data_IF_405575997743
#
_entry.id   IF_405575997743
#
_cell.length_a   1.000
_cell.length_b   1.000
_cell.length_c   1.000
_cell.angle_alpha   90.00
_cell.angle_beta   90.00
_cell.angle_gamma   90.00
#
_symmetry.space_group_name_H-M   'P 1'
#
loop_
_entity.id
_entity.type
_entity.pdbx_description
1 polymer ?
#
# COMPACT_ATOMS: atom_id res chain seq x y z
N UNK A 1 18.33 -4.57 -6.43
CA UNK A 1 18.93 -5.67 -6.45
C UNK A 1 20.78 -5.44 -6.34
N UNK A 2 20.98 -6.84 -5.44
CA UNK A 2 22.74 -6.20 -5.66
C UNK A 2 23.20 -6.95 -6.88
N UNK A 3 22.36 -8.18 -7.55
CA UNK A 3 22.98 -9.03 -9.09
C UNK A 3 22.94 -7.54 -10.34
N UNK A 4 22.65 -6.84 -10.00
CA UNK A 4 22.59 -5.92 -11.59
C UNK A 4 21.42 -6.46 -12.02
N UNK A 5 20.63 -7.44 -11.86
CA UNK A 5 19.88 -7.74 -12.75
C UNK A 5 18.62 -6.68 -13.25
N UNK A 6 17.52 -7.03 -14.21
CA UNK A 6 16.38 -6.23 -14.06
C UNK A 6 15.51 -7.29 -13.37
N UNK A 7 14.69 -6.24 -12.86
CA UNK A 7 13.49 -7.01 -11.83
C UNK A 7 12.38 -7.48 -12.82
N UNK A 8 11.84 -8.19 -12.65
CA UNK A 8 10.64 -8.99 -13.03
C UNK A 8 9.53 -8.50 -12.03
N UNK A 9 8.43 -7.96 -12.84
CA UNK A 9 6.86 -7.83 -11.84
C UNK A 9 6.21 -9.12 -12.39
N UNK A 10 5.84 -10.00 -10.85
CA UNK A 10 5.33 -10.92 -10.79
C UNK A 10 3.83 -10.37 -9.86
N UNK A 11 3.29 -9.51 -9.93
CA UNK A 11 2.37 -9.33 -9.13
C UNK A 11 2.11 -7.55 -8.72
N UNK A 12 0.96 -7.94 -8.10
CA UNK A 12 0.85 -6.24 -7.11
C UNK A 12 0.31 -6.74 -5.82
N UNK A 13 0.07 -5.86 -4.41
CA UNK A 13 -0.67 -5.65 -3.69
C UNK A 13 -1.38 -4.22 -3.83
N UNK A 14 -2.76 -4.70 -3.64
CA UNK A 14 -3.88 -3.28 -3.66
C UNK A 14 -4.18 -3.30 -2.15
N UNK A 15 -3.75 -2.14 -1.98
CA UNK A 15 -4.50 -1.61 -0.30
C UNK A 15 -4.94 -0.50 -0.32
N UNK A 16 -6.39 -0.41 -0.01
CA UNK A 16 -7.59 0.34 0.28
C UNK A 16 -7.75 1.44 0.97
N UNK A 17 -7.66 2.80 1.44
CA UNK A 17 -8.16 3.85 2.29
C UNK A 17 -9.18 4.30 1.91
N UNK A 18 -10.11 4.74 3.03
CA UNK A 18 -11.33 5.74 2.68
C UNK A 18 -11.19 6.79 3.76
N UNK A 19 -11.20 8.31 2.30
CA UNK A 19 -11.27 9.44 2.92
C UNK A 19 -12.23 10.03 3.24
N UNK A 20 -12.14 10.49 4.03
CA UNK A 20 -13.53 11.98 4.15
C UNK A 20 -12.86 13.20 3.94
N UNK A 21 -13.95 13.95 3.44
CA UNK A 21 -14.28 15.49 2.85
C UNK A 21 -14.66 15.80 3.42
N UNK A 22 -15.24 16.86 4.20
CA UNK A 22 -16.93 17.29 4.04
C UNK A 22 -17.90 17.15 2.96
N UNK A 23 -18.99 16.54 3.10
CA UNK A 23 -20.02 16.04 2.21
C UNK A 23 -19.54 15.16 1.25
N UNK A 24 -17.91 14.47 1.43
CA UNK A 24 -17.63 13.04 -0.03
C UNK A 24 -16.62 12.00 0.60
N UNK A 25 -17.01 11.46 0.85
CA UNK A 25 -15.95 10.38 0.59
C UNK A 25 -15.38 9.40 -0.28
N UNK A 26 -13.69 9.68 -0.69
CA UNK A 26 -13.13 8.62 -1.87
C UNK A 26 -12.45 7.98 -0.98
N UNK A 27 -11.77 7.16 -2.20
CA UNK A 27 -11.21 5.95 -2.24
C UNK A 27 -10.12 6.38 -2.58
N UNK A 28 -8.64 6.07 -1.77
CA UNK A 28 -7.46 5.89 -1.90
C UNK A 28 -7.05 4.80 -1.93
N UNK A 29 -6.41 4.32 -3.23
CA UNK A 29 -6.13 3.14 -4.00
C UNK A 29 -3.92 2.78 -3.74
N UNK A 30 -3.79 2.12 -2.63
CA UNK A 30 -2.09 2.30 -2.45
C UNK A 30 -1.96 1.09 -3.49
N UNK A 31 -1.03 1.13 -4.77
CA UNK A 31 -1.00 -0.48 -5.63
C UNK A 31 0.55 -0.58 -5.31
N UNK A 32 1.06 -1.40 -4.85
CA UNK A 32 2.44 -2.21 -4.46
C UNK A 32 3.41 -3.16 -5.14
N UNK A 33 3.93 -2.74 -6.28
CA UNK A 33 4.42 -3.79 -7.11
C UNK A 33 5.37 -4.70 -6.44
N UNK A 34 5.05 -5.84 -6.94
CA UNK A 34 5.96 -7.65 -6.28
C UNK A 34 6.78 -7.44 -7.53
N UNK A 35 8.41 -7.72 -7.00
CA UNK A 35 9.53 -7.56 -8.10
C UNK A 35 10.67 -9.05 -7.69
N UNK A 36 10.45 -9.53 -8.92
CA UNK A 36 11.72 -10.37 -8.69
C UNK A 36 12.81 -10.53 -9.39
N UNK A 37 14.02 -11.17 -8.83
CA UNK A 37 14.85 -11.19 -9.35
C UNK A 37 15.33 -12.77 -10.02
N UNK A 38 14.71 -13.44 -10.93
CA UNK A 38 15.42 -14.68 -11.66
C UNK A 38 16.57 -15.38 -11.39
N UNK A 39 17.89 -14.54 -11.27
CA UNK A 39 18.88 -14.79 -10.92
C UNK A 39 19.75 -15.16 -9.74
N UNK A 40 18.94 -14.61 -8.90
CA UNK A 40 19.60 -14.36 -7.63
C UNK A 40 18.13 -14.75 -6.27
N UNK A 41 16.82 -15.22 -6.59
CA UNK A 41 15.84 -15.93 -5.78
C UNK A 41 15.41 -14.27 -5.08
N UNK A 42 15.45 -13.00 -5.25
CA UNK A 42 15.45 -12.21 -4.41
C UNK A 42 14.01 -11.67 -4.46
N UNK A 43 13.21 -11.69 -3.58
CA UNK A 43 12.03 -11.05 -3.83
C UNK A 43 11.82 -9.36 -3.26
N UNK A 44 11.46 -8.42 -4.05
CA UNK A 44 11.02 -7.23 -3.22
C UNK A 44 10.62 -6.96 -3.28
N UNK A 45 9.95 -6.03 -2.35
CA UNK A 45 8.13 -5.62 -2.44
C UNK A 45 8.53 -3.94 -1.74
N UNK A 46 7.60 -2.75 -1.66
CA UNK A 46 7.27 -1.50 -1.19
C UNK A 46 6.51 -1.97 0.16
N UNK A 47 7.39 -1.54 1.84
CA UNK A 47 6.89 -1.89 2.89
C UNK A 47 4.98 -0.80 2.52
N UNK A 48 4.69 -1.34 3.41
CA UNK A 48 3.15 -0.78 3.91
C UNK A 48 3.18 0.40 4.38
N UNK A 49 2.95 2.11 4.28
CA UNK A 49 3.03 2.56 5.60
C UNK A 49 2.48 2.24 6.81
N UNK A 50 2.47 2.63 7.74
CA UNK A 50 2.26 2.10 8.81
C UNK A 50 1.25 3.46 9.23
N UNK A 51 -0.15 2.56 9.38
CA UNK A 51 -1.05 3.16 9.80
C UNK A 51 -1.55 2.68 11.09
N UNK A 52 -2.59 3.84 11.58
CA UNK A 52 -3.37 4.05 12.94
C UNK A 52 -3.81 2.63 13.35
N UNK A 53 -4.71 2.38 12.98
CA UNK A 53 -5.68 0.60 12.66
C UNK A 53 -4.62 -0.30 11.37
N UNK A 54 -4.24 -1.07 11.99
CA UNK A 54 -3.24 -2.53 10.90
C UNK A 54 -4.49 -2.86 10.43
N UNK A 55 -4.34 -2.53 8.61
CA UNK A 55 -5.20 -3.23 7.77
C UNK A 55 -6.85 -2.79 7.86
N UNK A 56 -6.98 -1.67 8.55
CA UNK A 56 -8.17 -0.92 8.61
C UNK A 56 -8.17 -0.32 7.10
N UNK A 57 -9.08 0.07 6.97
CA UNK A 57 -9.62 0.36 5.90
C UNK A 57 -9.76 2.19 6.28
N UNK A 58 -10.04 2.36 7.57
CA UNK A 58 -10.33 4.49 7.61
C UNK A 58 -9.13 4.78 7.78
N UNK A 59 -9.11 5.89 6.87
CA UNK A 59 -8.19 7.16 6.89
C UNK A 59 -7.83 7.77 8.20
N UNK A 60 -6.61 8.47 8.79
CA UNK A 60 -6.79 8.84 10.14
C UNK A 60 -7.53 10.26 9.96
N UNK A 61 -7.98 10.89 9.08
CA UNK A 61 -8.60 11.90 8.43
C UNK A 61 -10.43 11.42 8.58
N UNK A 62 -10.61 9.60 8.33
CA UNK A 62 -12.19 9.47 8.93
C UNK A 62 -11.90 9.27 10.18
N UNK A 63 -10.95 9.00 10.82
CA UNK A 63 -11.30 8.26 12.19
C UNK A 63 -11.20 9.94 13.25
N UNK A 64 -10.82 10.87 12.58
CA UNK A 64 -10.55 12.27 13.45
C UNK A 64 -12.43 12.59 13.25
N UNK A 65 -12.95 12.74 12.48
CA UNK A 65 -14.46 12.93 11.93
C UNK A 65 -15.51 11.97 13.28
N UNK A 66 -15.21 10.85 12.91
CA UNK A 66 -16.13 9.83 13.86
C UNK A 66 -16.28 9.74 15.17
N UNK A 67 -14.80 9.97 15.86
CA UNK A 67 -14.13 9.85 17.03
C UNK A 67 -14.53 11.09 17.83
N UNK A 68 -15.68 12.20 17.38
CA UNK A 68 -15.74 13.42 18.44
C UNK A 68 -16.79 12.75 19.60
#
# INVERSE_FOLDING_TARGET
CSCGCQLRRIGEDISEKLHFRPAQFYKEQHVRGKWVCDQCDTLTQQAMPAYVIDKGIASPELLSHVLV
#
